data_IF_038334938882
#
_entry.id   IF_038334938882
#
_cell.length_a   1.000
_cell.length_b   1.000
_cell.length_c   1.000
_cell.angle_alpha   90.00
_cell.angle_beta   90.00
_cell.angle_gamma   90.00
#
_symmetry.space_group_name_H-M   'P 1'
#
loop_
_entity.id
_entity.type
_entity.pdbx_description
1 polymer ?
#
# COMPACT_ATOMS: atom_id res chain seq x y z
N UNK A 1 -20.96 -12.72 4.14
CA UNK A 1 -21.00 -11.26 4.12
C UNK A 1 -19.13 -11.16 4.62
N UNK A 2 -18.59 -11.95 5.27
CA UNK A 2 -17.34 -11.92 5.60
C UNK A 2 -16.41 -11.14 4.69
N UNK A 3 -16.52 -11.35 3.19
CA UNK A 3 -15.70 -11.63 2.13
C UNK A 3 -15.66 -10.10 1.76
N UNK A 4 -17.50 -9.35 1.41
CA UNK A 4 -17.36 -8.24 1.34
C UNK A 4 -16.23 -7.20 2.24
N UNK A 5 -16.44 -7.74 3.67
CA UNK A 5 -16.05 -6.81 4.76
C UNK A 5 -14.19 -6.86 4.76
N UNK A 6 -13.45 -7.97 3.93
CA UNK A 6 -12.04 -8.04 3.42
C UNK A 6 -11.82 -7.16 2.45
N UNK A 7 -12.66 -7.41 1.85
CA UNK A 7 -12.03 -6.27 0.84
C UNK A 7 -12.34 -4.22 1.12
N UNK A 8 -13.32 -4.37 1.70
CA UNK A 8 -13.44 -2.88 2.21
C UNK A 8 -12.48 -2.59 3.10
N UNK A 9 -12.18 -3.53 4.06
CA UNK A 9 -10.88 -3.45 5.17
C UNK A 9 -9.91 -2.94 4.46
N UNK A 10 -9.46 -3.39 3.02
CA UNK A 10 -8.15 -3.37 2.39
C UNK A 10 -8.59 -1.58 1.75
N UNK A 11 -9.84 -1.62 1.13
CA UNK A 11 -10.20 0.27 0.64
C UNK A 11 -9.30 1.22 2.28
N UNK A 12 -10.06 0.51 3.14
CA UNK A 12 -9.80 1.38 4.56
C UNK A 12 -8.79 1.52 4.64
N UNK A 13 -7.75 0.60 4.47
CA UNK A 13 -5.91 0.71 5.03
C UNK A 13 -5.45 0.86 4.00
N UNK A 14 -5.89 1.56 2.76
CA UNK A 14 -5.38 2.23 1.85
C UNK A 14 -5.86 3.81 1.83
N UNK A 15 -6.49 4.28 2.62
CA UNK A 15 -7.50 5.36 2.74
C UNK A 15 -6.71 6.30 3.87
N UNK A 16 -6.14 4.81 4.80
CA UNK A 16 -5.15 5.62 6.11
C UNK A 16 -3.99 5.82 5.49
N UNK A 17 -3.48 4.74 4.65
CA UNK A 17 -2.12 5.60 4.15
C UNK A 17 -1.61 6.22 3.41
N UNK A 18 -2.95 6.47 2.48
CA UNK A 18 -2.83 8.15 1.82
C UNK A 18 -2.98 9.21 2.97
N UNK A 19 -3.90 8.63 3.66
CA UNK A 19 -3.82 9.95 4.86
C UNK A 19 -2.16 10.29 5.35
N UNK A 20 -2.02 9.30 6.33
CA UNK A 20 -1.05 8.96 6.27
C UNK A 20 0.38 9.92 5.52
N UNK A 21 0.61 9.20 3.99
CA UNK A 21 1.03 9.56 3.46
C UNK A 21 1.23 11.51 3.37
N UNK A 22 0.13 12.14 3.24
CA UNK A 22 -0.17 13.12 3.42
C UNK A 22 0.60 13.91 4.69
N UNK A 23 -0.17 13.47 5.70
CA UNK A 23 0.62 13.48 7.33
C UNK A 23 2.33 14.04 7.19
N UNK A 24 2.85 12.71 6.52
CA UNK A 24 4.59 12.60 6.49
C UNK A 24 4.69 13.74 5.47
N UNK A 25 4.09 14.18 4.43
CA UNK A 25 4.57 15.13 3.68
C UNK A 25 4.54 16.74 4.60
N UNK A 26 3.39 17.01 4.88
CA UNK A 26 3.47 18.16 5.94
C UNK A 26 4.73 17.78 6.63
N UNK A 27 5.09 16.89 7.80
CA UNK A 27 6.19 16.21 8.41
C UNK A 27 7.66 16.73 7.69
N UNK A 28 8.23 16.21 6.69
CA UNK A 28 9.36 15.85 6.37
C UNK A 28 9.28 17.85 5.39
N UNK A 29 8.43 18.31 5.24
CA UNK A 29 8.44 19.81 4.67
C UNK A 29 8.79 20.83 5.96
N UNK A 30 8.32 20.60 7.25
CA UNK A 30 8.78 21.16 8.52
C UNK A 30 9.69 20.44 9.01
N UNK A 31 10.69 19.57 8.20
CA UNK A 31 11.94 18.77 9.18
C UNK A 31 12.89 19.61 8.23
N UNK A 32 13.86 20.55 9.92
CA UNK A 32 14.66 20.61 9.34
C UNK A 32 15.66 19.19 9.33
N UNK A 33 15.89 18.50 10.51
CA UNK A 33 16.33 17.55 10.56
C UNK A 33 15.98 16.00 10.29
N UNK A 34 16.41 14.68 9.78
CA UNK A 34 15.87 13.78 9.33
C UNK A 34 15.00 13.48 8.26
N UNK A 35 15.16 14.94 7.28
CA UNK A 35 13.87 15.28 6.18
C UNK A 35 14.26 14.27 4.97
N UNK A 36 15.40 13.65 4.80
CA UNK A 36 15.73 12.80 3.61
C UNK A 36 15.06 11.78 4.28
N UNK A 37 15.63 11.04 5.51
CA UNK A 37 14.33 9.91 6.05
C UNK A 37 13.44 10.18 5.49
N UNK A 38 12.92 11.01 6.64
CA UNK A 38 11.08 11.15 6.36
C UNK A 38 10.89 10.82 4.62
N UNK A 39 11.59 11.30 3.96
CA UNK A 39 11.10 11.54 2.43
C UNK A 39 10.76 10.59 2.03
N UNK A 40 12.23 8.99 1.98
CA UNK A 40 12.43 8.33 1.99
C UNK A 40 10.76 7.47 1.92
N UNK A 41 10.61 7.46 3.50
CA UNK A 41 9.36 6.78 4.26
C UNK A 41 8.30 7.33 3.59
N UNK A 42 7.75 8.73 3.34
CA UNK A 42 6.69 9.37 2.18
C UNK A 42 6.55 8.76 0.92
N UNK A 43 7.64 8.76 0.74
CA UNK A 43 7.48 7.87 -1.01
C UNK A 43 7.02 6.40 -1.08
N UNK A 44 7.84 6.12 0.30
CA UNK A 44 6.92 4.35 -0.05
C UNK A 44 5.91 4.01 0.50
N UNK A 45 5.59 4.71 1.26
CA UNK A 45 3.86 5.13 2.08
C UNK A 45 3.13 5.71 0.67
N UNK A 46 3.47 6.44 0.07
CA UNK A 46 2.66 6.97 -1.23
C UNK A 46 2.38 5.93 -2.29
N UNK A 47 3.83 4.96 -2.69
CA UNK A 47 3.51 3.88 -3.40
C UNK A 47 2.77 2.94 -2.86
N UNK A 48 2.86 2.48 -2.03
CA UNK A 48 2.22 1.38 -1.08
C UNK A 48 0.19 1.87 -1.30
N UNK A 49 -0.08 2.78 -0.75
CA UNK A 49 -1.30 3.54 -0.76
C UNK A 49 -1.78 3.41 -2.15
N UNK A 50 -0.71 3.75 -3.21
CA UNK A 50 -1.52 3.84 -4.72
C UNK A 50 -1.53 2.00 -5.33
N UNK A 51 -0.66 1.21 -4.79
CA UNK A 51 -0.73 -0.19 -5.03
C UNK A 51 -2.23 -0.69 -4.35
N UNK A 52 -2.37 -0.52 -2.99
CA UNK A 52 -3.95 -0.70 -2.40
C UNK A 52 -4.41 -0.28 -3.23
N UNK A 53 -4.73 0.74 -3.85
CA UNK A 53 -6.57 0.98 -4.01
C UNK A 53 -6.35 0.66 -5.86
N UNK A 54 -4.87 0.16 -6.47
CA UNK A 54 -5.13 -0.81 -7.42
C UNK A 54 -5.40 -2.27 -7.22
N UNK A 55 -4.90 -2.53 -6.09
CA UNK A 55 -5.24 -3.85 -5.63
C UNK A 55 -6.66 -4.49 -5.44
N UNK A 56 -7.25 -2.74 -4.90
CA UNK A 56 -8.81 -3.11 -4.64
C UNK A 56 -9.54 -2.90 -5.34
N UNK A 57 -9.35 -2.06 -6.46
CA UNK A 57 -10.16 -2.11 -7.94
C UNK A 57 -10.59 -3.15 -8.86
N UNK A 58 -9.11 -3.67 -8.49
CA UNK A 58 -8.45 -4.66 -9.42
C UNK A 58 -9.81 -5.70 -9.13
N UNK A 59 -9.35 -5.80 -7.37
CA UNK A 59 -9.97 -7.59 -7.04
C UNK A 59 -11.78 -7.34 -7.10
N UNK A 60 -12.07 -6.08 -7.33
CA UNK A 60 -14.01 -5.52 -7.06
C UNK A 60 -14.01 -5.10 -8.09
N UNK A 61 -13.79 -5.30 -9.61
CA UNK A 61 -13.98 -5.01 -10.46
C UNK A 61 -15.38 -5.98 -11.07
N UNK A 62 -16.38 -5.43 -10.85
CA UNK A 62 -17.71 -5.95 -11.11
C UNK A 62 -17.41 -6.70 -12.65
N UNK A 63 -16.67 -6.58 -14.12
CA UNK A 63 -16.54 -7.19 -14.64
C UNK A 63 -16.24 -8.90 -14.13
N UNK A 64 -15.36 -9.10 -13.39
CA UNK A 64 -14.89 -10.37 -12.30
C UNK A 64 -15.92 -11.02 -11.72
N UNK A 65 -16.95 -10.42 -11.31
CA UNK A 65 -18.12 -10.67 -10.33
C UNK A 65 -18.45 -11.86 -10.91
N UNK A 66 -18.57 -12.32 -12.21
CA UNK A 66 -19.26 -13.55 -12.38
C UNK A 66 -18.30 -14.90 -12.62
N UNK A 67 -17.07 -14.36 -12.18
CA UNK A 67 -15.90 -15.65 -12.04
C UNK A 67 -15.24 -16.56 -10.73
N UNK A 68 -14.76 -17.71 -10.77
CA UNK A 68 -14.52 -18.44 -10.26
C UNK A 68 -12.91 -18.22 -9.35
N UNK A 69 -12.40 -17.07 -10.15
CA UNK A 69 -10.99 -16.58 -9.45
C UNK A 69 -11.29 -15.56 -8.22
N UNK A 70 -12.03 -14.43 -8.42
CA UNK A 70 -12.09 -13.88 -7.56
C UNK A 70 -13.16 -14.28 -6.05
N UNK A 71 -13.43 -15.13 -6.29
CA UNK A 71 -13.92 -16.37 -5.39
C UNK A 71 -12.98 -17.04 -4.96
N UNK A 72 -11.62 -17.73 -5.17
CA UNK A 72 -10.58 -18.07 -4.96
C UNK A 72 -9.37 -16.86 -4.41
N UNK A 73 -9.65 -15.70 -5.08
CA UNK A 73 -8.64 -14.88 -3.86
C UNK A 73 -9.26 -13.91 -2.73
N UNK A 74 -11.03 -14.04 -2.74
CA UNK A 74 -11.67 -13.91 -1.74
C UNK A 74 -11.77 -15.04 -0.44
N UNK A 75 -10.98 -16.15 -0.50
CA UNK A 75 -11.22 -17.14 0.06
C UNK A 75 -9.80 -17.39 0.68
N UNK A 76 -8.95 -16.68 -0.11
CA UNK A 76 -6.87 -16.92 0.20
C UNK A 76 -6.61 -16.31 1.41
N UNK A 77 -7.48 -15.93 2.38
CA UNK A 77 -7.05 -15.18 3.49
C UNK A 77 -5.92 -13.88 2.89
N UNK A 78 -5.81 -13.46 1.79
CA UNK A 78 -4.72 -12.73 0.99
C UNK A 78 -5.32 -11.06 1.56
N UNK A 79 -6.71 -10.82 1.51
CA UNK A 79 -7.57 -9.47 1.59
C UNK A 79 -6.91 -9.65 3.32
N UNK A 80 -7.22 -10.59 4.18
CA UNK A 80 -7.21 -10.71 5.34
C UNK A 80 -6.08 -10.21 5.79
N UNK A 81 -4.94 -10.62 5.44
CA UNK A 81 -3.30 -10.68 5.59
C UNK A 81 -2.79 -8.99 5.24
N UNK A 82 -3.37 -8.64 3.70
CA UNK A 82 -3.15 -6.80 3.69
C UNK A 82 -4.07 -6.30 4.52
N UNK A 83 -4.80 -6.30 4.97
CA UNK A 83 -5.75 -5.62 5.73
C UNK A 83 -4.87 -5.53 7.25
N UNK A 84 -4.16 -6.81 7.69
CA UNK A 84 -4.15 -6.68 9.30
C UNK A 84 -2.13 -6.14 9.27
N UNK A 85 -1.90 -6.90 8.21
CA UNK A 85 -0.78 -6.32 7.89
C UNK A 85 0.40 -4.67 7.46
N UNK A 86 -1.06 -4.36 7.00
CA UNK A 86 -1.48 -3.00 6.57
C UNK A 86 -1.91 -2.23 7.75
N UNK A 87 -2.73 -2.32 8.98
CA UNK A 87 -3.14 -1.92 9.90
C UNK A 87 -1.53 -1.78 11.01
N UNK A 88 -1.09 -2.91 10.91
CA UNK A 88 0.49 -2.93 11.73
C UNK A 88 1.37 -2.23 11.79
N UNK A 89 1.50 -2.07 9.45
CA UNK A 89 2.78 -0.92 9.75
C UNK A 89 2.41 0.29 9.40
N UNK A 90 0.95 0.50 9.49
CA UNK A 90 0.28 1.99 9.85
C UNK A 90 0.25 2.42 11.10
N UNK A 91 0.26 1.74 12.38
CA UNK A 91 0.22 1.83 13.84
C UNK A 91 2.37 2.25 13.89
N UNK A 92 3.08 1.23 13.31
CA UNK A 92 4.70 1.25 13.37
C UNK A 92 5.24 3.03 12.92
N UNK A 93 4.31 3.37 11.46
CA UNK A 93 4.62 5.17 10.98
C UNK A 93 4.06 5.74 11.83
N UNK A 94 3.15 5.98 12.60
CA UNK A 94 2.82 6.76 13.49
C UNK A 94 3.43 6.53 14.96
N UNK A 95 3.84 5.89 15.19
CA UNK A 95 5.27 5.58 16.50
C UNK A 95 6.23 6.65 15.75
N UNK A 96 6.54 6.21 14.74
CA UNK A 96 7.60 7.44 14.02
C UNK A 96 7.21 8.86 13.99
N UNK A 97 6.28 8.80 13.63
CA UNK A 97 5.55 10.48 13.39
C UNK A 97 5.32 11.00 14.74
N UNK A 98 4.93 9.97 15.62
CA UNK A 98 5.03 10.93 17.05
C UNK A 98 5.96 10.91 17.38
N UNK A 99 7.58 10.51 17.38
CA UNK A 99 8.86 10.68 17.69
C UNK A 99 9.48 11.82 17.13
N UNK A 100 8.94 11.95 15.87
CA UNK A 100 9.38 12.97 14.99
C UNK A 100 9.13 14.46 15.17
N UNK A 101 7.60 14.46 15.98
CA UNK A 101 6.83 15.50 16.26
C UNK A 101 7.65 16.63 17.06
N UNK A 102 8.10 16.73 18.00
CA UNK A 102 9.32 17.48 18.56
C UNK A 102 10.68 18.49 17.77
N UNK A 103 10.95 17.78 16.46
CA UNK A 103 12.26 17.99 15.34
C UNK A 103 10.94 18.95 14.26
N UNK A 104 9.66 19.28 14.41
CA UNK A 104 9.07 20.11 13.48
C UNK A 104 9.46 22.07 13.72
N UNK A 105 9.28 22.36 12.31
CA UNK A 105 9.88 23.47 12.96
C UNK A 105 8.49 24.71 13.06
N UNK A 106 7.81 23.44 12.43
CA UNK A 106 5.91 24.47 12.55
C UNK A 106 5.36 24.57 14.07
N UNK A 107 6.12 23.60 14.69
CA UNK A 107 5.82 23.60 16.33
C UNK A 107 6.34 24.04 17.14
N UNK A 108 5.90 24.84 18.40
CA UNK A 108 6.91 25.08 19.36
C UNK A 108 7.48 24.60 20.36
N UNK A 109 8.59 23.75 20.49
CA UNK A 109 8.83 22.91 21.33
C UNK A 109 10.50 23.52 22.61
N UNK A 110 10.02 22.93 23.22
CA UNK A 110 11.61 23.37 24.26
C UNK A 110 12.87 22.90 23.54
N UNK A 111 13.63 22.99 23.94
CA UNK A 111 15.35 23.17 23.07
C UNK A 111 15.58 21.10 24.03
N UNK A 112 15.32 20.83 25.22
CA UNK A 112 15.49 19.76 25.95
C UNK A 112 14.73 18.86 25.25
N UNK A 113 13.16 19.09 24.75
CA UNK A 113 12.30 18.52 24.13
C UNK A 113 13.07 18.26 22.32
N UNK A 114 13.63 19.07 21.71
CA UNK A 114 14.01 18.64 20.58
C UNK A 114 15.60 18.14 20.19
N UNK A 115 16.43 18.03 21.32
CA UNK A 115 17.50 17.46 21.66
C UNK A 115 16.98 15.90 21.58
N UNK A 116 16.41 15.83 22.53
CA UNK A 116 16.39 14.78 23.49
C UNK A 116 15.71 13.69 21.95
N UNK A 117 14.78 14.45 21.12
CA UNK A 117 14.18 13.74 19.71
C UNK A 117 15.26 13.53 18.41
N UNK A 118 16.14 14.36 18.79
CA UNK A 118 17.72 14.46 17.73
C UNK A 118 18.17 13.35 17.80
N UNK A 119 18.34 12.75 19.61
CA UNK A 119 18.97 11.54 19.58
C UNK A 119 18.14 10.39 19.88
N UNK A 120 16.94 10.45 19.87
CA UNK A 120 16.27 9.55 20.09
C UNK A 120 16.51 9.21 18.60
N UNK A 121 16.36 9.78 17.51
CA UNK A 121 15.91 9.64 15.76
C UNK A 121 17.13 9.25 15.69
N UNK A 122 18.82 9.72 16.04
CA UNK A 122 20.12 9.11 15.45
C UNK A 122 19.92 7.93 16.06
N UNK A 123 19.66 7.29 17.19
CA UNK A 123 19.83 6.01 17.72
C UNK A 123 18.48 5.22 17.18
N UNK A 124 17.33 5.75 16.12
CA UNK A 124 16.15 4.54 15.84
C UNK A 124 16.29 4.44 14.42
N UNK A 125 17.39 4.55 13.54
CA UNK A 125 17.29 4.37 12.02
C UNK A 125 17.16 2.74 11.95
N UNK A 126 17.35 2.32 12.59
CA UNK A 126 17.04 0.77 13.11
C UNK A 126 15.70 -0.12 12.56
N UNK A 127 14.66 1.14 13.12
CA UNK A 127 13.14 0.84 13.49
C UNK A 127 12.66 0.42 11.63
N UNK A 128 13.26 1.36 10.63
CA UNK A 128 12.38 1.89 9.86
C UNK A 128 12.60 -0.13 8.85
N UNK A 129 13.70 -0.08 8.91
CA UNK A 129 14.16 -1.64 8.11
C UNK A 129 12.85 -2.76 8.22
N UNK A 130 12.53 -2.85 9.63
CA UNK A 130 11.19 -3.61 9.83
C UNK A 130 9.97 -3.31 8.92
N UNK A 131 9.40 -1.96 8.81
CA UNK A 131 8.25 -1.77 8.40
C UNK A 131 8.76 -1.60 6.39
N UNK A 132 9.76 -1.56 6.46
CA UNK A 132 10.34 -1.76 4.90
C UNK A 132 9.98 -2.85 4.33
N UNK A 133 10.70 -3.85 5.29
CA UNK A 133 10.01 -5.48 5.52
C UNK A 133 8.47 -6.07 4.83
N UNK A 134 7.80 -5.71 5.94
CA UNK A 134 6.61 -5.67 5.63
C UNK A 134 6.01 -4.68 4.21
N UNK A 135 6.61 -3.73 3.80
CA UNK A 135 6.21 -3.09 2.81
C UNK A 135 6.11 -3.43 1.60
N UNK A 136 7.45 -4.20 1.36
CA UNK A 136 7.97 -4.57 0.63
C UNK A 136 7.14 -6.24 0.27
N UNK A 137 7.13 -7.06 1.13
CA UNK A 137 6.27 -8.57 1.62
C UNK A 137 5.20 -8.29 0.48
N UNK A 138 3.86 -7.06 1.45
CA UNK A 138 2.88 -6.75 0.85
C UNK A 138 2.78 -6.48 -0.35
N UNK A 139 3.89 -5.23 -1.03
CA UNK A 139 3.77 -5.00 -2.57
C UNK A 139 4.15 -6.02 -3.38
N UNK A 140 5.05 -7.25 -3.20
CA UNK A 140 5.48 -8.02 -3.92
C UNK A 140 4.08 -9.01 -3.91
N UNK A 141 3.10 -9.60 -3.00
CA UNK A 141 1.84 -10.04 -3.00
C UNK A 141 0.94 -9.25 -4.05
N UNK A 142 0.63 -8.21 -3.63
CA UNK A 142 -0.28 -7.09 -4.48
C UNK A 142 -0.12 -6.99 -5.51
N UNK A 143 1.36 -7.11 -6.14
CA UNK A 143 1.52 -7.14 -7.62
C UNK A 143 1.13 -8.56 -8.13
N UNK A 144 1.70 -9.08 -7.59
CA UNK A 144 1.71 -10.85 -7.79
C UNK A 144 -0.07 -11.34 -8.10
N UNK A 145 -0.75 -10.19 -7.07
CA UNK A 145 -2.12 -10.72 -7.77
C UNK A 145 -2.47 -9.90 -8.50
N UNK A 146 -2.67 -8.65 -8.90
CA UNK A 146 -2.86 -8.07 -10.00
C UNK A 146 -2.36 -8.33 -11.06
N UNK A 147 -0.66 -8.89 -11.13
CA UNK A 147 -1.00 -9.58 -12.60
C UNK A 147 -1.65 -10.93 -13.06
N UNK A 148 -1.85 -11.83 -11.46
CA UNK A 148 -2.47 -12.75 -12.00
C UNK A 148 -3.95 -12.70 -12.75
N UNK A 149 -4.41 -11.12 -12.04
CA UNK A 149 -5.94 -10.66 -12.28
C UNK A 149 -6.02 -10.58 -13.33
N UNK A 150 -5.27 -9.54 -13.60
CA UNK A 150 -4.43 -8.52 -15.06
C UNK A 150 -4.35 -10.63 -16.26
N UNK A 151 -3.85 -10.85 -16.13
CA UNK A 151 -3.19 -11.80 -16.86
C UNK A 151 -4.91 -12.99 -17.04
N UNK A 152 -5.54 -13.51 -16.25
CA UNK A 152 -6.37 -13.87 -15.98
C UNK A 152 -7.70 -13.17 -16.84
N UNK A 153 -8.05 -11.79 -16.54
CA UNK A 153 -8.76 -11.08 -17.64
C UNK A 153 -8.33 -10.78 -19.13
N UNK A 154 -7.12 -11.16 -19.65
CA UNK A 154 -6.88 -11.15 -20.73
C UNK A 154 -7.28 -12.54 -21.50
N UNK A 155 -6.69 -13.47 -20.73
CA UNK A 155 -7.19 -14.81 -21.07
C UNK A 155 -8.58 -15.28 -21.21
N UNK A 156 -9.83 -14.65 -20.52
CA UNK A 156 -10.61 -14.63 -21.00
C UNK A 156 -11.29 -13.84 -22.18
N UNK A 157 -10.88 -12.36 -21.98
CA UNK A 157 -11.08 -11.50 -23.42
C UNK A 157 -10.49 -12.21 -24.71
N UNK A 158 -9.37 -13.24 -24.56
CA UNK A 158 -9.21 -14.30 -25.97
C UNK A 158 -10.14 -15.03 -26.09
N UNK A 159 -10.38 -15.99 -25.07
CA UNK A 159 -11.69 -16.91 -24.88
C UNK A 159 -12.76 -16.66 -25.42
N UNK A 160 -13.28 -15.38 -25.18
CA UNK A 160 -14.66 -15.14 -25.46
C UNK A 160 -14.00 -14.65 -26.96
N UNK A 161 -13.26 -13.84 -27.44
CA UNK A 161 -12.80 -13.62 -29.03
C UNK A 161 -13.33 -14.77 -29.45
N UNK A 162 -12.54 -15.50 -29.08
CA UNK A 162 -12.32 -17.19 -30.21
C UNK A 162 -13.89 -17.62 -30.20
N UNK A 163 -14.80 -17.59 -29.31
CA UNK A 163 -16.15 -18.42 -28.97
C UNK A 163 -16.48 -17.67 -30.27
N UNK A 164 -16.15 -16.24 -30.57
CA UNK A 164 -17.06 -15.22 -30.87
C UNK A 164 -16.25 -15.20 -32.79
N UNK A 165 -15.84 -16.07 -32.56
CA UNK A 165 -14.43 -15.96 -33.99
C UNK A 165 -14.27 -14.65 -34.91
N UNK A 166 -13.91 -13.99 -33.65
CA UNK A 166 -13.70 -12.32 -33.71
C UNK A 166 -11.80 -12.65 -33.98
N UNK A 167 -11.50 -11.84 -35.02
CA UNK A 167 -10.03 -11.96 -35.00
C UNK A 167 -9.27 -11.08 -33.94
N UNK A 168 -8.07 -11.67 -32.95
CA UNK A 168 -7.56 -11.73 -32.07
C UNK A 168 -6.94 -10.29 -32.38
N UNK A 169 -6.98 -9.59 -31.72
CA UNK A 169 -6.41 -8.27 -31.82
C UNK A 169 -4.85 -8.53 -31.18
N UNK A 170 -3.92 -8.24 -32.13
CA UNK A 170 -2.49 -8.39 -32.01
C UNK A 170 -1.88 -7.81 -30.59
N UNK A 171 -2.42 -7.17 -29.85
CA UNK A 171 -2.04 -6.07 -29.01
C UNK A 171 -2.42 -6.92 -27.32
N UNK A 172 -3.41 -7.71 -27.78
CA UNK A 172 -3.36 -8.38 -26.51
C UNK A 172 -2.99 -9.65 -26.69
N UNK A 173 -2.37 -10.13 -27.64
CA UNK A 173 -1.23 -11.08 -27.83
C UNK A 173 0.37 -10.97 -26.92
N UNK A 174 0.65 -9.58 -27.74
CA UNK A 174 2.00 -8.99 -27.40
C UNK A 174 1.70 -8.60 -26.06
N UNK A 175 0.49 -8.55 -25.41
CA UNK A 175 0.78 -8.06 -23.41
C UNK A 175 0.74 -9.37 -22.78
N UNK A 176 0.63 -10.34 -23.61
CA UNK A 176 0.49 -11.56 -22.31
C UNK A 176 2.05 -11.84 -22.33
#
# INVERSE_FOLDING_TARGET
MEVVGAFSAVLTVAVEFHELARTLRRCFVSLKFARKDVKEIHNEVKSFSTLLSLFHSTVTDERLANDDLPMKIKTSGIAQHISVSGREALARIDDILTGLDPLRSDKVYSVLEQWYARWKWSTRKEKWSPIQVLLNSIKANATWLIAIVDCHHRLQKIDQLNAEKSPIPNELVQQL
#
